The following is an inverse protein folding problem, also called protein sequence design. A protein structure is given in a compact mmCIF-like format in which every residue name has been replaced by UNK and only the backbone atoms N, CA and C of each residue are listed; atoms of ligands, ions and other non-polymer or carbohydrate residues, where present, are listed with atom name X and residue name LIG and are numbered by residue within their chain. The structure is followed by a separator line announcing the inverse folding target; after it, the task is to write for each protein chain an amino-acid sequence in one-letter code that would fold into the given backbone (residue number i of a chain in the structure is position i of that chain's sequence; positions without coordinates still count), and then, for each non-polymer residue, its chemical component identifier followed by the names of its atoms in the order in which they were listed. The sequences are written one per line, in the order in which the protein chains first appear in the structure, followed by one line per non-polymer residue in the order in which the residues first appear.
data_IF_267461055044
#
_entry.id   IF_267461055044
#
_cell.length_a   1.000
_cell.length_b   1.000
_cell.length_c   1.000
_cell.angle_alpha   90.00
_cell.angle_beta   90.00
_cell.angle_gamma   90.00
#
_symmetry.space_group_name_H-M   'P 1'
#
loop_
_entity.id
_entity.type
_entity.pdbx_description
1 polymer ?
#
# COMPACT_ATOMS: atom_id res chain seq x y z
N UNK A 1 -20.40 -5.80 -13.12
CA UNK A 1 -21.87 -5.65 -13.18
C UNK A 1 -22.54 -7.00 -13.57
N UNK A 2 -22.07 -7.83 -14.08
CA UNK A 2 -22.42 -9.16 -14.80
C UNK A 2 -22.59 -10.36 -14.14
N UNK A 3 -21.88 -10.53 -13.02
CA UNK A 3 -21.46 -10.89 -11.59
C UNK A 3 -20.25 -12.36 -12.77
N UNK A 4 -19.78 -12.08 -13.70
CA UNK A 4 -19.15 -12.72 -14.14
C UNK A 4 -17.65 -12.52 -13.56
N UNK A 5 -16.43 -13.70 -13.71
CA UNK A 5 -15.54 -14.40 -12.96
C UNK A 5 -14.36 -13.86 -14.15
N UNK A 6 -13.36 -13.13 -14.00
CA UNK A 6 -11.88 -12.87 -15.26
C UNK A 6 -11.27 -13.04 -14.10
N UNK A 7 -9.99 -13.96 -15.04
CA UNK A 7 -8.77 -14.17 -14.76
C UNK A 7 -8.12 -12.47 -14.52
N UNK A 8 -6.51 -12.69 -14.17
CA UNK A 8 -6.11 -11.06 -14.11
C UNK A 8 -5.78 -11.09 -15.63
N UNK A 9 -5.30 -12.15 -16.19
CA UNK A 9 -5.05 -12.02 -17.91
C UNK A 9 -6.03 -11.35 -18.47
N UNK A 10 -7.14 -11.96 -18.46
CA UNK A 10 -8.88 -11.69 -18.88
C UNK A 10 -8.80 -10.11 -18.61
N UNK A 11 -8.97 -9.69 -17.48
CA UNK A 11 -8.87 -8.30 -17.03
C UNK A 11 -8.51 -7.22 -17.78
N UNK A 12 -6.68 -7.76 -17.50
CA UNK A 12 -6.11 -6.94 -18.46
C UNK A 12 -6.24 -6.92 -20.29
N UNK A 13 -6.41 -7.56 -20.75
CA UNK A 13 -6.46 -7.84 -21.92
C UNK A 13 -7.73 -6.92 -22.18
N UNK A 14 -9.01 -7.03 -21.51
CA UNK A 14 -10.16 -6.69 -22.04
C UNK A 14 -10.33 -5.48 -22.16
N UNK A 15 -9.73 -4.58 -21.14
CA UNK A 15 -9.53 -3.23 -20.95
C UNK A 15 -11.11 -2.71 -20.76
N UNK A 16 -11.33 -3.45 -18.78
CA UNK A 16 -12.92 -3.51 -18.65
C UNK A 16 -12.69 -2.16 -17.69
N UNK A 17 -13.82 -1.52 -17.66
CA UNK A 17 -13.66 -0.25 -16.84
C UNK A 17 -13.66 -0.10 -15.41
N UNK A 18 -14.35 -2.05 -14.79
CA UNK A 18 -14.29 -1.85 -13.37
C UNK A 18 -13.73 -3.31 -13.44
N UNK A 19 -13.25 -3.92 -12.51
CA UNK A 19 -12.94 -5.38 -12.36
C UNK A 19 -13.22 -5.61 -10.87
N UNK A 20 -14.14 -6.98 -10.53
CA UNK A 20 -14.19 -7.43 -9.19
C UNK A 20 -13.30 -8.70 -9.39
N UNK A 21 -12.13 -9.04 -8.73
CA UNK A 21 -11.78 -9.78 -8.89
C UNK A 21 -11.63 -10.40 -7.62
N UNK A 22 -12.06 -11.85 -7.83
CA UNK A 22 -11.88 -12.58 -6.50
C UNK A 22 -10.68 -13.48 -6.32
N UNK A 23 -10.12 -13.04 -5.72
CA UNK A 23 -8.52 -13.42 -5.80
C UNK A 23 -8.66 -14.21 -4.41
N UNK A 24 -7.79 -15.56 -4.58
CA UNK A 24 -7.55 -16.41 -3.08
C UNK A 24 -5.92 -15.88 -2.73
N UNK A 25 -5.17 -17.02 -2.96
CA UNK A 25 -3.81 -16.63 -2.80
C UNK A 25 -3.35 -16.16 -4.33
N UNK A 26 -2.23 -14.89 -3.94
CA UNK A 26 -1.27 -14.68 -5.14
C UNK A 26 0.20 -15.04 -4.79
N UNK A 27 0.26 -15.39 -5.89
CA UNK A 27 1.93 -15.64 -6.28
C UNK A 27 2.50 -13.95 -6.04
N UNK A 28 3.77 -14.11 -5.27
CA UNK A 28 4.39 -12.74 -5.27
C UNK A 28 4.84 -11.57 -6.75
N UNK A 29 5.20 -12.72 -7.71
CA UNK A 29 4.63 -11.94 -9.40
C UNK A 29 3.53 -11.82 -9.50
N UNK A 30 2.44 -11.94 -9.28
CA UNK A 30 1.11 -11.61 -9.52
C UNK A 30 0.63 -10.96 -8.69
N UNK A 31 0.66 -10.44 -7.51
CA UNK A 31 0.63 -9.50 -6.96
C UNK A 31 1.69 -8.08 -6.93
N UNK A 32 2.94 -8.23 -7.50
CA UNK A 32 3.60 -6.86 -7.87
C UNK A 32 3.15 -6.25 -9.83
N UNK A 33 2.61 -7.83 -10.04
CA UNK A 33 1.70 -6.76 -11.11
C UNK A 33 0.77 -6.38 -10.98
N UNK A 34 -0.27 -6.79 -9.95
CA UNK A 34 -1.40 -6.13 -9.36
C UNK A 34 -1.10 -4.38 -9.01
N UNK A 35 0.12 -4.38 -7.98
CA UNK A 35 0.40 -3.31 -7.41
C UNK A 35 1.15 -2.34 -8.04
N UNK A 36 1.77 -2.74 -9.19
CA UNK A 36 2.35 -1.91 -10.77
C UNK A 36 1.32 -1.23 -11.50
N UNK A 37 -0.22 -1.94 -11.69
CA UNK A 37 -0.95 -1.44 -12.51
C UNK A 37 -2.29 -0.50 -11.18
N UNK A 38 -2.00 -0.72 -10.46
CA UNK A 38 -3.27 0.14 -9.20
C UNK A 38 -2.47 1.63 -9.05
N UNK A 39 -3.33 2.35 -8.89
CA UNK A 39 -2.94 4.13 -8.62
C UNK A 39 -3.22 4.10 -6.68
N UNK A 40 -3.85 3.16 -6.52
CA UNK A 40 -4.41 3.26 -4.58
C UNK A 40 -4.48 2.09 -4.33
N UNK A 41 -4.38 1.87 -3.23
CA UNK A 41 -4.39 0.06 -2.35
C UNK A 41 -5.66 0.80 -1.03
N UNK A 42 -6.59 -0.22 -1.16
CA UNK A 42 -7.37 -0.49 0.25
C UNK A 42 -7.00 -1.84 0.43
N UNK A 43 -6.36 -1.12 2.51
CA UNK A 43 -5.73 -2.30 3.29
C UNK A 43 -6.42 -2.01 4.75
N UNK A 44 -6.32 -3.57 4.92
CA UNK A 44 -6.09 -3.32 6.95
C UNK A 44 -5.33 -2.77 7.62
N UNK A 45 -4.13 -1.92 7.05
CA UNK A 45 -3.23 -1.32 7.79
C UNK A 45 -2.07 -1.99 8.50
N UNK A 46 -1.98 -3.26 8.37
CA UNK A 46 -0.62 -4.32 8.57
C UNK A 46 0.60 -3.41 8.34
N UNK A 47 1.27 -3.20 9.20
CA UNK A 47 2.51 -2.74 8.99
C UNK A 47 3.20 -3.17 7.56
N UNK A 48 3.62 -4.35 7.76
CA UNK A 48 3.96 -5.26 6.55
C UNK A 48 3.13 -4.66 5.04
N UNK A 49 2.08 -4.73 4.78
CA UNK A 49 1.69 -3.97 3.63
C UNK A 49 1.49 -3.10 3.40
N UNK A 50 1.46 -2.17 4.30
CA UNK A 50 1.50 -0.84 4.22
C UNK A 50 3.24 -0.16 3.71
N UNK A 51 4.16 -0.44 4.06
CA UNK A 51 5.46 -0.62 4.17
C UNK A 51 5.40 -0.70 2.24
N UNK A 52 5.13 -2.36 1.98
CA UNK A 52 4.94 -2.98 0.49
C UNK A 52 4.45 -1.63 -0.18
N UNK A 53 3.53 -1.65 0.00
CA UNK A 53 2.77 -0.55 -0.74
C UNK A 53 3.22 1.03 -0.98
N UNK A 54 3.01 1.72 0.68
CA UNK A 54 3.74 3.19 -0.01
C UNK A 54 5.24 2.95 0.20
N UNK A 55 5.81 2.51 0.92
CA UNK A 55 7.56 2.35 0.43
C UNK A 55 8.23 1.58 -0.98
N UNK A 56 7.16 0.38 -0.86
CA UNK A 56 8.15 -0.33 -2.25
C UNK A 56 7.55 0.03 -2.91
N UNK A 57 5.83 0.38 -3.60
CA UNK A 57 5.37 0.88 -5.11
C UNK A 57 5.22 2.28 -5.01
N UNK A 58 5.51 3.16 -3.89
CA UNK A 58 4.77 4.43 -4.28
C UNK A 58 3.32 4.66 -4.46
N UNK A 59 2.48 4.18 -3.61
CA UNK A 59 0.93 4.30 -3.52
C UNK A 59 0.26 4.50 -2.54
N UNK A 60 -0.76 5.51 -2.47
CA UNK A 60 -1.52 5.83 -1.72
C UNK A 60 -2.16 4.89 -1.20
N UNK A 61 -2.72 4.91 0.26
CA UNK A 61 -3.33 4.07 0.61
C UNK A 61 -4.69 4.06 1.11
N UNK A 62 -6.31 3.66 1.33
CA UNK A 62 -7.06 3.85 2.09
C UNK A 62 -7.06 2.54 3.38
N UNK A 63 -6.83 2.82 4.44
CA UNK A 63 -6.64 1.82 5.49
C UNK A 63 -7.95 1.63 6.32
N UNK A 64 -8.92 0.56 6.16
CA UNK A 64 -9.54 0.09 6.93
C UNK A 64 -9.30 -1.00 8.28
N UNK A 65 -8.95 -0.06 9.47
CA UNK A 65 -8.24 -1.16 10.58
C UNK A 65 -9.34 -2.05 10.92
N UNK A 66 -8.54 -3.15 11.18
CA UNK A 66 -9.50 -4.25 12.03
C UNK A 66 -8.58 -4.48 13.58
N UNK A 67 -7.89 -3.44 14.02
CA UNK A 67 -7.29 -3.78 15.36
C UNK A 67 -6.94 -2.33 15.66
N UNK A 68 -6.95 -1.47 16.80
CA UNK A 68 -6.13 -0.95 17.27
C UNK A 68 -4.91 -0.45 16.75
N UNK A 69 -3.60 -1.20 16.46
CA UNK A 69 -2.36 -1.25 16.31
C UNK A 69 -2.63 -0.27 14.70
N UNK A 70 -3.30 -1.01 13.98
CA UNK A 70 -3.99 -0.52 12.15
C UNK A 70 -4.00 0.76 12.24
N UNK A 71 -5.68 1.54 13.48
CA UNK A 71 -5.60 2.32 13.29
C UNK A 71 -4.88 3.45 13.69
N UNK A 72 -3.50 3.41 14.25
CA UNK A 72 -2.41 3.98 14.78
C UNK A 72 -1.64 4.03 13.60
N UNK A 73 -1.39 3.13 12.98
CA UNK A 73 -0.37 2.81 11.75
C UNK A 73 -1.63 3.63 10.42
N UNK A 74 -2.43 3.70 10.48
CA UNK A 74 -3.09 4.70 9.26
C UNK A 74 -3.14 6.02 9.41
N UNK A 75 -3.38 6.08 10.73
CA UNK A 75 -3.35 7.61 11.17
C UNK A 75 -2.03 8.01 11.04
N UNK A 76 -0.65 7.46 11.22
CA UNK A 76 0.36 8.01 10.91
C UNK A 76 0.82 8.14 9.13
N UNK A 77 0.09 7.69 8.56
CA UNK A 77 0.12 7.67 7.31
C UNK A 77 -0.74 8.84 6.68
N UNK A 78 -1.87 9.02 7.36
CA UNK A 78 -2.50 9.89 7.18
C UNK A 78 -2.29 11.10 7.45
N UNK A 79 -1.83 11.26 8.08
CA UNK A 79 -0.51 12.64 9.18
C UNK A 79 0.21 12.92 7.81
N UNK A 80 1.36 11.94 7.08
CA UNK A 80 1.94 12.08 6.31
C UNK A 80 1.52 12.08 5.02
N UNK A 81 0.37 12.63 4.86
CA UNK A 81 -0.11 12.38 3.64
C UNK A 81 0.15 11.14 3.00
N UNK A 82 -0.04 10.02 2.76
CA UNK A 82 0.58 8.92 2.72
C UNK A 82 -0.57 8.25 2.41
N UNK A 83 -1.66 8.12 2.82
CA UNK A 83 -3.01 7.12 2.92
C UNK A 83 -4.00 8.35 3.49
N UNK A 84 -5.03 7.71 3.88
CA UNK A 84 -6.44 7.67 4.13
C UNK A 84 -7.01 6.84 5.25
N UNK A 85 -7.51 7.01 6.57
CA UNK A 85 -8.23 6.56 7.14
C UNK A 85 -9.75 6.77 6.98
N UNK A 86 -10.37 5.52 6.64
CA UNK A 86 -11.49 4.86 6.54
C UNK A 86 -12.34 4.04 7.76
N UNK A 87 -13.34 4.03 8.18
CA UNK A 87 -13.90 3.34 9.19
C UNK A 87 -15.47 2.70 8.87
N UNK A 88 -16.05 3.53 7.57
CA UNK A 88 -16.76 3.24 7.40
C UNK A 88 -16.92 3.32 5.54
N UNK A 89 -17.44 2.40 5.25
CA UNK A 89 -18.03 2.32 3.53
C UNK A 89 -17.91 3.56 2.96
N UNK A 90 -18.83 4.69 3.57
CA UNK A 90 -18.57 5.65 2.62
C UNK A 90 -17.22 6.58 3.23
N UNK A 91 -16.62 6.43 4.22
CA UNK A 91 -15.34 7.03 3.80
C UNK A 91 -14.17 6.57 3.08
N UNK A 92 -14.62 5.10 2.23
CA UNK A 92 -13.79 4.68 1.47
C UNK A 92 -14.16 5.50 0.23
N UNK A 93 -15.20 5.52 -0.18
CA UNK A 93 -15.94 5.81 -1.13
C UNK A 93 -15.43 7.33 -1.17
N UNK A 94 -15.44 8.17 -0.75
CA UNK A 94 -14.82 10.07 -0.73
C UNK A 94 -13.05 9.44 0.14
N UNK A 95 -12.37 8.36 0.41
CA UNK A 95 -11.26 8.03 0.22
C UNK A 95 -10.80 8.05 -1.19
N UNK A 96 -11.74 7.64 -1.91
CA UNK A 96 -10.91 6.80 -3.37
C UNK A 96 -11.16 8.41 -4.00
N UNK A 97 -12.02 8.92 -3.74
CA UNK A 97 -12.43 10.43 -4.45
C UNK A 97 -11.60 11.61 -4.39
N UNK A 98 -10.87 11.51 -3.05
CA UNK A 98 -9.72 12.70 -2.65
C UNK A 98 -8.44 12.01 -2.83
N UNK A 99 -8.24 10.92 -3.26
CA UNK A 99 -7.46 10.28 -3.66
C UNK A 99 -6.94 11.18 -5.03
N UNK A 100 -7.92 10.74 -5.71
CA UNK A 100 -8.48 11.05 -7.62
C UNK A 100 -8.01 12.59 -7.64
N UNK A 101 -8.83 13.26 -6.63
CA UNK A 101 -8.68 14.90 -7.27
C UNK A 101 -7.28 15.28 -6.58
N UNK A 102 -6.59 14.82 -5.36
CA UNK A 102 -5.65 15.61 -5.09
C UNK A 102 -4.32 14.62 -5.24
N UNK A 103 -4.66 13.72 -6.59
CA UNK A 103 -3.11 12.86 -6.75
C UNK A 103 -1.91 12.67 -6.67
N UNK A 104 -1.19 13.92 -6.72
CA UNK A 104 -0.12 14.58 -7.53
C UNK A 104 0.24 15.06 -5.75
N UNK A 105 -0.39 15.56 -5.29
CA UNK A 105 0.04 15.49 -3.94
C UNK A 105 0.24 14.45 -2.80
N UNK A 106 -0.23 13.40 -3.49
CA UNK A 106 0.22 12.24 -2.58
C UNK A 106 1.19 11.42 -2.88
N UNK A 107 1.47 11.60 -4.46
CA UNK A 107 2.84 11.41 -4.95
C UNK A 107 3.74 11.90 -4.71
N UNK A 108 4.39 12.78 -4.77
CA UNK A 108 4.96 13.83 -3.97
C UNK A 108 5.30 13.84 -2.96
N UNK A 109 4.24 13.27 -1.71
CA UNK A 109 4.59 12.64 -0.05
C UNK A 109 5.23 11.36 -0.61
N UNK A 110 4.43 10.41 -1.23
CA UNK A 110 4.92 9.32 -1.67
C UNK A 110 6.69 9.07 -2.19
N UNK A 111 7.04 9.69 -2.95
CA UNK A 111 8.22 10.08 -3.80
C UNK A 111 9.39 10.37 -2.60
N UNK A 112 9.11 11.45 -1.49
CA UNK A 112 9.54 11.25 -0.26
C UNK A 112 10.37 10.33 0.98
N UNK A 113 8.62 9.61 0.67
CA UNK A 113 8.97 8.50 1.70
C UNK A 113 9.51 7.83 0.88
N UNK A 114 9.43 7.58 -0.09
CA UNK A 114 10.41 6.54 -0.36
C UNK A 114 11.49 6.24 -0.79
N UNK A 115 11.93 7.61 -0.64
CA UNK A 115 13.60 7.69 -0.89
C UNK A 115 14.16 7.31 0.41
N UNK A 116 13.46 7.48 1.87
CA UNK A 116 13.90 6.85 2.99
C UNK A 116 13.24 5.31 3.47
N UNK A 117 12.94 5.01 2.63
CA UNK A 117 12.37 3.56 2.98
C UNK A 117 13.13 2.67 2.71
N UNK A 118 13.37 2.49 3.71
CA UNK A 118 14.33 0.85 3.54
C UNK A 118 14.27 -0.45 3.62
N UNK A 119 13.75 -1.18 2.31
CA UNK A 119 13.07 -2.04 2.12
C UNK A 119 13.90 -3.51 2.78
N UNK A 120 15.25 -3.56 3.33
CA UNK A 120 15.77 -4.92 3.97
C UNK A 120 16.16 -4.25 5.37
N UNK A 121 15.20 -3.78 6.48
CA UNK A 121 15.61 -3.52 7.60
C UNK A 121 15.86 -4.63 7.85
N UNK A 122 15.99 -5.90 7.90
CA UNK A 122 16.67 -7.31 8.49
C UNK A 122 18.42 -6.93 8.56
N UNK A 123 18.43 -6.75 7.03
CA UNK A 123 20.35 -6.58 6.80
C UNK A 123 20.63 -5.19 7.57
N UNK A 124 20.14 -3.58 7.60
CA UNK A 124 20.03 -2.78 8.08
C UNK A 124 20.20 -3.25 9.33
N UNK A 125 19.44 -3.80 10.53
CA UNK A 125 20.03 -4.09 11.57
C UNK A 125 20.93 -5.00 12.04
N UNK A 126 20.97 -5.89 11.06
CA UNK A 126 22.59 -6.55 11.26
C UNK A 126 23.57 -5.55 11.26
N UNK A 127 23.73 -4.99 10.05
CA UNK A 127 24.68 -3.80 9.82
C UNK A 127 25.05 -3.01 11.01
N UNK A 128 23.73 -2.27 11.74
CA UNK A 128 24.07 -1.71 12.77
C UNK A 128 24.50 -2.28 14.19
N UNK A 129 24.08 -3.69 14.57
CA UNK A 129 24.30 -5.08 15.48
C UNK A 129 25.82 -5.02 15.10
N UNK A 130 26.76 -5.33 13.93
CA UNK A 130 28.03 -5.66 13.81
C UNK A 130 28.81 -4.12 14.01
N UNK A 131 28.67 -2.90 13.46
CA UNK A 131 29.57 -1.42 14.01
C UNK A 131 29.38 -1.96 15.19
N UNK A 132 27.92 -1.84 16.23
CA UNK A 132 28.22 -1.99 17.58
C UNK A 132 29.24 -2.71 18.37
N UNK A 133 28.87 -4.19 17.56
CA UNK A 133 29.96 -5.01 18.30
C UNK A 133 31.73 -4.45 17.78
N UNK A 134 31.21 -3.93 16.65
CA UNK A 134 33.62 -3.30 16.51
C UNK A 134 33.69 -2.35 17.45
N UNK A 135 32.62 -1.32 17.76
CA UNK A 135 32.79 -0.11 18.39
C UNK A 135 33.20 -0.33 19.87
N UNK A 136 32.91 -1.79 20.30
CA UNK A 136 33.05 -2.30 21.75
C UNK A 136 34.17 -2.88 21.69
N UNK A 137 34.87 -3.50 20.61
CA UNK A 137 36.03 -4.45 20.80
C UNK A 137 37.63 -3.32 20.80
#
# INVERSE_FOLDING_TARGET
KDGKKYSISDALEKKIDWIQIDIGFLSEQEKDTILNLCNYAVVNGSHTVMGEIMGGKSKPIIGIPIYDEHTNNIKWAQEKNLGILATKTSQVIQGISKIKENYAEFEGSLSEFSKNFVPSGAENSAKIAAEILEEKR
#
